data_IF_633835789869
#
_entry.id   IF_633835789869
#
_cell.length_a   1.000
_cell.length_b   1.000
_cell.length_c   1.000
_cell.angle_alpha   90.00
_cell.angle_beta   90.00
_cell.angle_gamma   90.00
#
_symmetry.space_group_name_H-M   'P 1'
#
loop_
_entity.id
_entity.type
_entity.pdbx_description
1 polymer ?
#
# COMPACT_ATOMS: atom_id res chain seq x y z
N UNK A 1 -23.57 -1.99 85.20
CA UNK A 1 -24.74 -2.36 84.28
C UNK A 1 -25.57 -1.64 83.22
N UNK A 2 -24.97 -1.28 81.92
CA UNK A 2 -25.19 -0.81 80.71
C UNK A 2 -24.49 0.17 80.84
N UNK A 3 -23.86 0.73 79.45
CA UNK A 3 -24.08 0.66 78.19
C UNK A 3 -22.95 0.41 77.00
N UNK A 4 -22.04 0.24 77.72
CA UNK A 4 -20.56 0.20 76.85
C UNK A 4 -20.51 -0.76 75.71
N UNK A 5 -21.52 -2.23 75.80
CA UNK A 5 -21.36 -3.69 75.26
C UNK A 5 -22.29 -3.67 74.07
N UNK A 6 -22.79 -2.29 73.89
CA UNK A 6 -24.19 -2.29 72.53
C UNK A 6 -23.45 -1.01 71.22
N UNK A 7 -22.06 -1.08 71.66
CA UNK A 7 -21.27 0.36 70.36
C UNK A 7 -20.16 -0.62 69.82
N UNK A 8 -20.14 -1.72 70.07
CA UNK A 8 -18.50 -2.58 69.16
C UNK A 8 -19.23 -3.25 68.07
N UNK A 9 -20.60 -3.60 68.79
CA UNK A 9 -21.52 -4.25 67.60
C UNK A 9 -22.05 -3.58 66.26
N UNK A 10 -22.11 -2.14 66.56
CA UNK A 10 -22.68 -1.08 65.55
C UNK A 10 -21.51 -1.20 64.76
N UNK A 11 -20.23 -0.85 64.98
CA UNK A 11 -19.35 -0.18 64.04
C UNK A 11 -18.59 -1.74 63.08
N UNK A 12 -19.09 -2.73 63.25
CA UNK A 12 -18.49 -3.61 62.62
C UNK A 12 -19.65 -4.25 60.94
N UNK A 13 -20.76 -3.30 60.97
CA UNK A 13 -21.97 -3.65 60.03
C UNK A 13 -21.84 -2.56 59.09
N UNK A 14 -20.77 -1.24 59.39
CA UNK A 14 -20.53 -0.06 58.44
C UNK A 14 -19.59 -0.32 57.31
N UNK A 15 -18.68 -1.50 57.00
CA UNK A 15 -17.86 -1.93 56.19
C UNK A 15 -18.07 -2.53 55.00
N UNK A 16 -19.14 -3.24 55.45
CA UNK A 16 -20.44 -3.79 53.78
C UNK A 16 -20.94 -3.20 53.31
N UNK A 17 -21.36 -1.84 53.20
CA UNK A 17 -21.08 -0.94 51.74
C UNK A 17 -20.14 -0.59 51.02
N UNK A 18 -19.84 -2.01 49.62
CA UNK A 18 -18.91 -1.86 49.05
C UNK A 18 -19.34 -0.04 48.17
N UNK A 19 -18.02 0.61 47.90
CA UNK A 19 -17.78 1.00 46.66
C UNK A 19 -18.36 0.27 45.84
N UNK A 20 -19.33 0.29 45.41
CA UNK A 20 -19.57 0.04 43.65
C UNK A 20 -18.51 1.07 43.00
N UNK A 21 -17.40 0.65 42.73
CA UNK A 21 -16.74 1.63 41.23
C UNK A 21 -17.55 1.16 40.42
N UNK A 22 -18.12 2.56 39.81
CA UNK A 22 -18.98 2.90 39.21
C UNK A 22 -18.37 1.96 38.06
N UNK A 23 -19.40 0.97 37.33
CA UNK A 23 -18.89 0.22 35.95
C UNK A 23 -18.79 1.16 34.97
N UNK A 24 -17.85 0.70 34.19
CA UNK A 24 -17.30 1.71 32.89
C UNK A 24 -18.63 1.72 31.93
N UNK A 25 -18.98 3.12 32.23
CA UNK A 25 -20.04 3.93 30.69
C UNK A 25 -19.79 3.40 29.62
N UNK A 26 -20.32 2.14 29.16
CA UNK A 26 -19.90 1.49 27.66
C UNK A 26 -19.79 2.53 26.79
N UNK A 27 -19.11 2.49 25.77
CA UNK A 27 -18.20 3.36 24.82
C UNK A 27 -19.55 4.20 23.96
N UNK A 28 -20.47 3.32 23.77
CA UNK A 28 -21.88 3.75 23.17
C UNK A 28 -22.38 4.74 23.88
N UNK A 29 -23.01 4.92 24.81
CA UNK A 29 -23.25 5.90 25.90
C UNK A 29 -22.46 6.82 26.19
N UNK A 30 -21.21 7.10 26.08
CA UNK A 30 -20.07 7.87 26.16
C UNK A 30 -20.12 9.01 24.54
N UNK A 31 -20.35 8.02 23.41
CA UNK A 31 -20.03 8.32 22.25
C UNK A 31 -21.65 9.42 22.04
N UNK A 32 -22.50 9.05 22.62
CA UNK A 32 -23.87 9.86 22.66
C UNK A 32 -23.90 11.10 23.47
N UNK A 33 -22.94 11.65 24.65
CA UNK A 33 -22.89 12.43 25.56
C UNK A 33 -22.40 13.20 24.94
N UNK A 34 -23.17 14.73 24.61
CA UNK A 34 -22.85 16.19 24.53
C UNK A 34 -23.08 16.41 22.80
N UNK A 35 -23.88 15.40 22.20
CA UNK A 35 -23.99 15.93 20.70
C UNK A 35 -24.75 16.58 21.16
N UNK A 36 -24.86 17.63 20.23
CA UNK A 36 -26.26 18.71 19.68
C UNK A 36 -27.18 18.86 18.89
N UNK A 37 -27.42 17.13 18.06
CA UNK A 37 -27.55 17.09 16.86
C UNK A 37 -29.51 15.82 17.51
N UNK A 38 -30.43 16.49 17.05
CA UNK A 38 -31.59 15.62 17.08
C UNK A 38 -31.37 14.65 16.67
N UNK A 39 -31.97 13.55 17.35
CA UNK A 39 -32.20 11.51 16.87
C UNK A 39 -32.57 11.58 15.52
N UNK A 40 -31.49 11.03 14.56
CA UNK A 40 -31.56 10.76 13.25
C UNK A 40 -32.74 9.46 13.12
N UNK A 41 -33.83 9.72 13.00
CA UNK A 41 -35.19 8.83 13.03
C UNK A 41 -34.79 8.30 11.74
N UNK A 42 -34.26 6.87 11.44
CA UNK A 42 -34.08 6.31 10.10
C UNK A 42 -35.88 5.48 9.89
N UNK A 43 -36.42 6.51 8.77
CA UNK A 43 -37.47 5.97 8.21
C UNK A 43 -37.82 5.07 7.08
N UNK A 44 -37.72 3.35 7.47
CA UNK A 44 -37.53 2.31 6.66
C UNK A 44 -38.21 3.01 5.06
N UNK A 45 -37.92 3.20 4.12
CA UNK A 45 -38.39 3.14 3.00
C UNK A 45 -39.10 2.18 2.23
N UNK A 46 -39.94 2.60 1.78
CA UNK A 46 -41.88 1.98 1.93
C UNK A 46 -41.89 0.47 0.97
N UNK A 47 -40.65 0.45 0.05
CA UNK A 47 -40.30 -1.14 -0.78
C UNK A 47 -39.73 -2.24 0.71
N UNK A 48 -39.21 -1.70 1.74
CA UNK A 48 -38.82 -2.70 3.34
C UNK A 48 -40.25 -2.78 3.65
N UNK A 49 -41.58 -2.25 3.51
CA UNK A 49 -42.59 -2.43 4.92
C UNK A 49 -43.15 -3.32 3.70
N UNK A 50 -43.17 -3.53 2.40
CA UNK A 50 -44.04 -5.09 2.25
C UNK A 50 -43.86 -6.01 2.69
N UNK A 51 -44.86 -6.88 3.15
CA UNK A 51 -43.98 -8.42 3.86
C UNK A 51 -44.08 -9.13 3.03
N UNK A 52 -44.42 -8.67 1.45
CA UNK A 52 -43.67 -10.10 0.23
C UNK A 52 -42.34 -10.33 0.10
N UNK A 53 -41.14 -9.56 0.52
CA UNK A 53 -40.25 -9.92 0.83
C UNK A 53 -40.52 -11.11 1.64
N UNK A 54 -40.31 -12.38 1.28
CA UNK A 54 -39.60 -13.98 2.14
C UNK A 54 -38.51 -13.25 2.91
N UNK A 55 -38.39 -13.10 4.20
CA UNK A 55 -37.43 -12.61 4.91
C UNK A 55 -36.49 -13.90 4.38
N UNK A 56 -35.67 -12.95 3.44
CA UNK A 56 -34.02 -13.79 2.96
C UNK A 56 -33.57 -13.47 4.26
N UNK A 57 -32.92 -14.22 5.16
CA UNK A 57 -32.23 -14.01 6.26
C UNK A 57 -30.55 -13.83 5.58
N UNK A 58 -30.46 -12.36 5.27
CA UNK A 58 -29.29 -12.30 4.82
C UNK A 58 -28.13 -12.44 5.35
N UNK A 59 -28.14 -13.51 6.67
CA UNK A 59 -26.87 -14.21 7.12
C UNK A 59 -27.41 -15.28 7.84
N UNK A 60 -27.46 -16.01 7.33
CA UNK A 60 -27.71 -17.57 8.10
C UNK A 60 -26.52 -17.77 8.37
N UNK A 61 -26.10 -18.29 9.50
CA UNK A 61 -24.43 -18.33 9.89
C UNK A 61 -24.17 -19.92 9.91
N UNK A 62 -25.16 -20.21 9.07
CA UNK A 62 -25.10 -22.14 8.78
C UNK A 62 -24.81 -22.30 7.18
N UNK A 63 -25.31 -20.81 6.54
CA UNK A 63 -25.06 -20.89 5.04
C UNK A 63 -24.75 -19.99 4.57
N UNK A 64 -22.88 -19.31 5.43
CA UNK A 64 -22.52 -17.84 4.51
C UNK A 64 -22.21 -18.46 3.03
N UNK A 65 -22.75 -17.24 2.96
CA UNK A 65 -22.42 -16.86 0.67
C UNK A 65 -21.09 -17.48 0.69
N UNK A 66 -20.94 -18.42 -0.22
CA UNK A 66 -19.68 -18.56 -0.41
C UNK A 66 -19.52 -18.00 -1.91
N UNK A 67 -18.68 -17.26 -2.13
CA UNK A 67 -18.03 -16.91 -3.70
C UNK A 67 -17.87 -18.21 -4.48
N UNK A 68 -18.70 -18.26 -5.26
CA UNK A 68 -18.20 -19.31 -6.69
C UNK A 68 -16.77 -19.07 -6.86
N UNK A 69 -15.98 -20.33 -7.73
CA UNK A 69 -14.87 -20.21 -8.26
C UNK A 69 -14.92 -18.71 -9.37
N UNK A 70 -15.92 -18.40 -9.87
CA UNK A 70 -16.06 -17.56 -11.10
C UNK A 70 -16.10 -15.84 -10.50
N UNK A 71 -16.85 -15.98 -9.08
CA UNK A 71 -16.59 -14.52 -8.68
C UNK A 71 -15.27 -14.06 -7.99
N UNK A 72 -14.76 -15.58 -7.29
CA UNK A 72 -13.22 -15.07 -6.64
C UNK A 72 -12.40 -14.89 -7.98
N UNK A 73 -12.32 -15.20 -9.79
CA UNK A 73 -11.58 -15.11 -10.60
C UNK A 73 -11.67 -13.69 -11.00
N UNK A 74 -13.38 -13.41 -11.07
CA UNK A 74 -13.47 -12.24 -10.98
C UNK A 74 -13.14 -10.59 -10.38
N UNK A 75 -13.02 -11.13 -8.77
CA UNK A 75 -12.06 -9.96 -8.06
C UNK A 75 -11.03 -10.38 -8.15
N UNK A 76 -9.84 -11.44 -8.54
CA UNK A 76 -8.58 -11.27 -8.54
C UNK A 76 -8.79 -10.92 -9.85
N UNK A 77 -9.24 -11.09 -11.23
CA UNK A 77 -8.95 -10.25 -12.11
C UNK A 77 -8.89 -8.88 -11.97
N UNK A 78 -10.40 -8.38 -11.21
CA UNK A 78 -10.01 -6.65 -11.06
C UNK A 78 -9.66 -6.06 -10.00
N UNK A 79 -8.90 -6.76 -9.04
CA UNK A 79 -7.50 -6.26 -8.30
C UNK A 79 -6.17 -6.00 -9.20
N UNK A 80 -6.27 -6.97 -10.25
CA UNK A 80 -5.10 -6.99 -11.39
C UNK A 80 -5.07 -5.90 -11.91
N UNK A 81 -6.44 -5.86 -12.58
CA UNK A 81 -6.57 -4.82 -13.88
C UNK A 81 -6.05 -3.55 -13.13
N UNK A 82 -6.64 -3.08 -11.55
CA UNK A 82 -6.60 -2.16 -10.75
C UNK A 82 -5.42 -1.56 -10.46
N UNK A 83 -4.39 -2.61 -10.11
CA UNK A 83 -2.86 -2.43 -9.95
C UNK A 83 -2.66 -1.86 -11.38
N UNK A 84 -2.80 -2.65 -12.32
CA UNK A 84 -1.84 -2.10 -13.82
C UNK A 84 -1.74 -0.92 -14.10
N UNK A 85 -3.40 -0.52 -13.87
CA UNK A 85 -4.07 1.18 -13.92
C UNK A 85 -3.17 2.10 -13.23
N UNK A 86 -3.49 2.21 -11.75
CA UNK A 86 -1.87 2.40 -10.58
C UNK A 86 -0.96 2.61 -11.37
N UNK A 87 -0.15 1.19 -11.52
CA UNK A 87 1.15 1.60 -12.06
C UNK A 87 1.17 2.34 -13.36
N UNK A 88 -0.02 2.09 -14.11
CA UNK A 88 0.22 2.49 -15.47
C UNK A 88 0.27 4.66 -14.95
N UNK A 89 -0.12 4.74 -14.09
CA UNK A 89 0.14 6.11 -13.38
C UNK A 89 0.96 6.50 -12.89
N UNK A 90 1.72 5.77 -12.06
CA UNK A 90 3.05 5.90 -11.59
C UNK A 90 4.36 6.09 -13.04
N UNK A 91 3.73 5.68 -14.35
CA UNK A 91 4.51 5.93 -15.07
C UNK A 91 4.24 7.02 -15.75
N UNK A 92 3.06 7.36 -15.30
CA UNK A 92 2.38 8.88 -16.15
C UNK A 92 3.91 9.81 -15.33
N UNK A 93 3.68 9.45 -14.12
CA UNK A 93 4.65 10.48 -13.04
C UNK A 93 5.91 10.49 -13.17
N UNK A 94 6.28 9.26 -12.92
CA UNK A 94 7.92 9.09 -13.10
C UNK A 94 8.40 9.46 -14.53
N UNK A 95 7.45 9.20 -15.86
CA UNK A 95 8.24 9.38 -16.75
C UNK A 95 7.13 10.15 -17.50
N UNK A 96 6.98 11.43 -17.51
CA UNK A 96 5.61 12.33 -18.50
C UNK A 96 5.78 12.50 -19.95
N UNK A 97 5.10 11.45 -20.75
CA UNK A 97 4.54 11.50 -21.90
C UNK A 97 5.06 9.49 -22.38
N UNK A 98 5.64 8.97 -21.59
CA UNK A 98 5.80 7.33 -21.60
C UNK A 98 4.89 7.03 -22.42
N UNK A 99 3.66 7.00 -21.88
CA UNK A 99 2.06 6.78 -23.13
C UNK A 99 2.20 7.50 -24.18
N UNK A 100 2.56 8.48 -24.01
CA UNK A 100 2.00 9.32 -25.18
C UNK A 100 0.47 9.44 -25.68
N UNK A 101 -0.41 8.13 -26.57
CA UNK A 101 -1.43 8.97 -27.11
C UNK A 101 -2.39 7.57 -26.42
N UNK A 102 -1.90 6.11 -26.15
CA UNK A 102 -2.18 4.80 -25.63
C UNK A 102 -3.11 4.89 -25.08
N UNK A 103 -4.35 4.25 -25.12
CA UNK A 103 -5.44 3.83 -24.62
C UNK A 103 -5.18 2.93 -23.52
N UNK A 104 -6.05 2.60 -22.61
CA UNK A 104 -5.92 1.85 -21.09
C UNK A 104 -5.86 0.30 -21.60
N UNK A 105 -6.14 -0.16 -22.73
CA UNK A 105 -6.23 -1.45 -22.85
C UNK A 105 -4.65 -1.66 -23.17
N UNK A 106 -4.08 -0.82 -24.19
CA UNK A 106 -2.59 -1.10 -24.71
C UNK A 106 -1.72 -0.83 -22.93
N UNK A 107 -1.87 0.00 -22.16
CA UNK A 107 -1.08 0.29 -20.95
C UNK A 107 -1.35 -1.03 -20.03
N UNK A 108 -2.65 -1.79 -20.32
CA UNK A 108 -2.59 -2.68 -19.33
C UNK A 108 -2.15 -4.12 -20.11
N UNK A 109 -2.10 -4.02 -21.28
CA UNK A 109 -1.65 -5.34 -22.43
C UNK A 109 0.52 -5.46 -21.95
N UNK A 110 0.52 -3.88 -22.09
CA UNK A 110 2.16 -3.70 -21.55
C UNK A 110 2.11 -4.30 -20.20
N UNK A 111 1.58 -4.02 -19.01
CA UNK A 111 1.41 -4.26 -18.07
C UNK A 111 1.74 -5.22 -17.63
N UNK A 112 0.72 -6.70 -18.27
CA UNK A 112 0.55 -7.89 -18.70
C UNK A 112 1.96 -8.57 -19.11
N UNK A 113 2.42 -8.04 -20.03
CA UNK A 113 4.07 -8.05 -20.40
C UNK A 113 5.01 -8.24 -19.45
N UNK A 114 5.23 -6.57 -18.88
CA UNK A 114 5.65 -6.82 -17.70
C UNK A 114 5.65 -8.00 -16.43
N UNK A 115 4.46 -7.77 -15.92
CA UNK A 115 4.39 -8.77 -15.09
C UNK A 115 4.46 -10.47 -15.44
N UNK A 116 4.36 -10.77 -16.57
CA UNK A 116 4.89 -11.85 -17.07
C UNK A 116 6.63 -12.19 -16.71
N UNK A 117 7.16 -10.86 -17.22
CA UNK A 117 8.63 -11.07 -16.86
C UNK A 117 9.03 -11.00 -15.36
N UNK A 118 8.09 -9.97 -14.73
CA UNK A 118 8.48 -10.25 -12.86
C UNK A 118 8.29 -11.06 -12.57
N UNK A 119 7.35 -12.16 -12.94
CA UNK A 119 6.66 -13.33 -12.61
C UNK A 119 8.10 -14.75 -12.75
N UNK A 120 8.28 -14.12 -14.40
CA UNK A 120 9.81 -15.16 -14.83
C UNK A 120 11.08 -15.35 -13.78
N UNK A 121 11.37 -14.04 -13.39
CA UNK A 121 12.13 -13.87 -12.20
C UNK A 121 11.93 -13.93 -10.79
N UNK A 122 10.92 -13.56 -10.38
CA UNK A 122 10.29 -13.88 -9.23
C UNK A 122 8.82 -14.08 -9.25
N UNK A 123 8.62 -15.77 -8.89
CA UNK A 123 7.41 -16.07 -9.38
C UNK A 123 6.33 -15.89 -7.89
N UNK A 124 6.98 -15.41 -6.82
CA UNK A 124 6.50 -14.88 -5.85
C UNK A 124 6.32 -12.98 -5.39
N UNK A 125 6.31 -12.41 -6.43
CA UNK A 125 6.18 -11.23 -6.48
C UNK A 125 5.39 -10.71 -6.18
N UNK A 126 4.91 -9.60 -5.32
CA UNK A 126 4.73 -8.90 -4.68
C UNK A 126 4.38 -7.44 -5.33
N UNK A 127 3.34 -6.61 -5.14
CA UNK A 127 3.10 -5.46 -6.29
C UNK A 127 4.86 -4.60 -6.15
N UNK A 128 5.23 -4.32 -5.37
CA UNK A 128 6.10 -3.72 -5.30
C UNK A 128 7.46 -4.08 -6.17
N UNK A 129 7.49 -5.18 -6.14
CA UNK A 129 8.13 -5.90 -7.41
C UNK A 129 7.52 -5.45 -8.73
N UNK A 130 6.42 -5.68 -9.12
CA UNK A 130 5.56 -5.44 -10.36
C UNK A 130 5.93 -3.88 -10.71
N UNK A 131 6.18 -3.26 -9.44
CA UNK A 131 5.93 -1.38 -9.39
C UNK A 131 7.51 -1.37 -10.11
N UNK A 132 8.56 -1.91 -9.55
CA UNK A 132 9.97 -1.68 -9.53
C UNK A 132 10.57 -2.21 -11.23
N UNK A 133 9.57 -3.50 -11.82
CA UNK A 133 10.20 -4.03 -12.59
C UNK A 133 9.44 -3.19 -13.98
N UNK A 134 8.60 -2.62 -13.37
CA UNK A 134 7.60 -2.04 -14.76
C UNK A 134 8.32 -0.85 -14.93
N UNK A 135 9.09 0.19 -13.95
CA UNK A 135 10.11 1.06 -13.91
C UNK A 135 11.03 1.13 -14.77
N UNK A 136 11.84 -0.11 -14.65
CA UNK A 136 12.75 -0.86 -15.04
C UNK A 136 12.58 -0.59 -16.62
N UNK A 137 11.40 -1.74 -16.74
CA UNK A 137 11.17 -1.49 -18.47
C UNK A 137 10.61 -0.61 -18.96
N UNK A 138 9.83 0.24 -18.47
CA UNK A 138 10.26 1.57 -19.16
C UNK A 138 11.17 2.52 -19.92
N UNK A 139 12.34 2.35 -18.95
CA UNK A 139 13.32 2.69 -19.06
C UNK A 139 14.36 1.59 -20.44
N UNK A 140 14.22 0.50 -19.72
CA UNK A 140 15.03 -0.36 -20.99
C UNK A 140 14.33 -0.59 -22.03
N UNK A 141 12.51 -0.82 -21.84
CA UNK A 141 12.00 -1.52 -22.94
C UNK A 141 11.84 -3.07 -22.19
N UNK A 142 10.38 -3.72 -22.96
CA UNK A 142 10.55 -4.81 -22.08
C UNK A 142 10.80 -6.26 -23.23
N UNK A 143 11.92 -6.19 -23.62
CA UNK A 143 12.79 -6.97 -24.99
C UNK A 143 14.17 -6.86 -24.38
N UNK A 144 14.29 -6.44 -23.06
CA UNK A 144 15.98 -6.14 -22.81
C UNK A 144 16.33 -7.29 -22.87
N UNK A 145 16.09 -8.34 -22.08
CA UNK A 145 16.61 -10.09 -22.28
C UNK A 145 17.43 -10.53 -23.78
N UNK A 146 17.11 -9.73 -24.52
CA UNK A 146 17.36 -10.05 -25.80
C UNK A 146 18.88 -9.14 -25.99
N UNK A 147 19.00 -7.97 -25.43
CA UNK A 147 19.97 -7.08 -25.74
C UNK A 147 21.41 -7.35 -25.13
N UNK A 148 22.48 -7.87 -25.98
CA UNK A 148 23.53 -8.81 -24.88
C UNK A 148 24.10 -7.47 -24.38
N UNK A 149 24.29 -5.84 -25.02
CA UNK A 149 24.42 -5.01 -23.63
C UNK A 149 23.65 -4.49 -22.34
N UNK A 150 23.07 -5.34 -22.36
CA UNK A 150 21.89 -5.24 -20.62
C UNK A 150 21.54 -7.22 -20.19
N UNK A 151 22.78 -7.51 -20.56
CA UNK A 151 22.93 -8.92 -19.91
C UNK A 151 23.48 -9.09 -18.67
N UNK A 152 24.00 -7.78 -18.06
CA UNK A 152 24.15 -7.94 -16.66
C UNK A 152 22.84 -7.62 -15.67
N UNK A 153 22.06 -7.03 -16.44
CA UNK A 153 20.95 -6.66 -15.95
C UNK A 153 20.01 -8.24 -15.69
N UNK A 154 19.86 -9.09 -16.41
CA UNK A 154 19.63 -9.88 -16.50
C UNK A 154 19.81 -11.09 -15.35
N UNK A 155 21.56 -11.46 -15.56
CA UNK A 155 22.44 -11.90 -14.31
C UNK A 155 22.16 -11.28 -12.99
N UNK A 156 22.53 -10.10 -13.03
CA UNK A 156 21.69 -9.43 -11.74
C UNK A 156 20.91 -10.06 -10.82
N UNK A 157 19.48 -9.93 -11.60
CA UNK A 157 18.39 -10.68 -11.25
C UNK A 157 18.07 -11.71 -11.20
N UNK A 158 19.07 -12.85 -11.99
CA UNK A 158 19.14 -14.26 -11.78
C UNK A 158 20.00 -14.99 -10.12
N UNK A 159 20.71 -13.81 -10.07
CA UNK A 159 21.67 -14.16 -8.82
C UNK A 159 21.00 -13.89 -7.36
N UNK A 160 19.94 -12.92 -7.49
CA UNK A 160 18.98 -12.60 -6.69
C UNK A 160 18.64 -14.11 -5.42
N UNK A 161 17.82 -14.05 -4.39
CA UNK A 161 17.05 -14.99 -4.43
C UNK A 161 15.28 -14.12 -3.91
N UNK A 162 15.59 -12.91 -3.75
CA UNK A 162 14.34 -11.83 -3.62
C UNK A 162 14.50 -10.75 -4.75
N UNK A 163 13.50 -10.32 -4.86
CA UNK A 163 13.52 -9.02 -5.96
C UNK A 163 14.23 -7.43 -5.50
N UNK A 164 14.87 -7.83 -4.41
CA UNK A 164 15.73 -6.91 -3.99
C UNK A 164 17.17 -6.59 -4.59
N UNK A 165 17.53 -7.09 -5.90
CA UNK A 165 18.45 -6.70 -7.00
C UNK A 165 17.87 -5.40 -8.10
N UNK A 166 16.70 -5.73 -7.88
CA UNK A 166 15.77 -4.79 -8.56
C UNK A 166 15.65 -3.17 -7.91
N UNK A 167 16.43 -3.00 -6.95
CA UNK A 167 16.73 -1.66 -6.31
C UNK A 167 17.95 -0.98 -6.52
N UNK A 168 18.86 -2.05 -7.16
CA UNK A 168 20.16 -1.45 -7.43
C UNK A 168 19.92 -1.65 -8.96
N UNK A 169 19.88 -2.28 -9.95
CA UNK A 169 19.32 -2.18 -10.86
C UNK A 169 18.49 -0.72 -11.56
N UNK A 170 17.63 -0.39 -10.64
CA UNK A 170 16.64 1.28 -10.93
C UNK A 170 17.39 1.86 -10.43
N UNK A 171 18.47 1.90 -9.10
CA UNK A 171 19.32 3.03 -9.19
C UNK A 171 20.36 3.39 -10.21
N UNK A 172 20.79 2.00 -11.10
CA UNK A 172 21.96 2.58 -11.49
C UNK A 172 21.48 2.85 -12.66
N UNK A 173 20.08 2.26 -13.63
CA UNK A 173 19.29 3.36 -14.99
C UNK A 173 18.76 4.65 -14.49
N UNK A 174 18.31 5.07 -12.86
CA UNK A 174 18.71 6.71 -12.97
C UNK A 174 19.57 7.35 -12.82
N UNK A 175 20.68 7.26 -11.86
CA UNK A 175 21.71 7.62 -12.24
C UNK A 175 22.42 7.46 -13.37
N UNK A 176 22.74 6.45 -13.76
CA UNK A 176 23.81 6.31 -14.83
C UNK A 176 22.93 7.06 -16.56
N UNK A 177 22.34 5.96 -16.81
CA UNK A 177 20.85 6.26 -17.71
C UNK A 177 20.61 7.56 -17.99
N UNK A 178 19.46 7.89 -16.70
CA UNK A 178 18.65 8.54 -17.03
C UNK A 178 18.92 9.92 -16.76
N UNK A 179 20.46 10.31 -15.74
CA UNK A 179 21.06 11.21 -15.13
C UNK A 179 20.84 11.92 -14.05
N UNK A 180 19.50 11.45 -13.40
CA UNK A 180 18.62 11.59 -11.98
C UNK A 180 20.16 12.17 -11.05
N UNK A 181 19.45 12.91 -10.38
CA UNK A 181 20.12 13.15 -9.15
C UNK A 181 19.56 12.70 -7.77
N UNK A 182 18.47 12.36 -8.10
CA UNK A 182 17.71 11.95 -7.06
C UNK A 182 16.66 10.62 -7.06
N UNK A 183 16.66 9.70 -6.54
CA UNK A 183 15.50 8.52 -6.39
C UNK A 183 14.28 9.09 -6.51
N UNK A 184 13.13 7.99 -6.29
CA UNK A 184 12.26 8.30 -6.43
C UNK A 184 11.53 8.86 -5.12
N UNK A 185 12.12 8.50 -3.84
CA UNK A 185 11.71 9.45 -2.76
C UNK A 185 12.14 10.60 -2.25
N UNK A 186 13.05 11.15 -3.26
CA UNK A 186 13.55 12.38 -2.73
C UNK A 186 14.97 12.16 -2.53
N UNK A 187 15.57 11.42 -2.63
CA UNK A 187 17.17 10.77 -1.50
C UNK A 187 17.98 11.39 -2.92
N UNK A 188 19.19 12.06 -2.32
CA UNK A 188 20.19 12.33 -3.26
C UNK A 188 21.50 10.52 -3.69
N UNK A 189 21.01 10.69 -4.92
CA UNK A 189 21.90 9.68 -5.14
C UNK A 189 24.02 10.00 -4.76
N UNK A 190 24.29 9.50 -4.03
CA UNK A 190 25.54 9.69 -3.94
C UNK A 190 26.52 8.35 -3.33
N UNK A 191 27.58 8.21 -3.05
CA UNK A 191 28.31 6.78 -2.74
C UNK A 191 27.96 6.07 -1.19
N UNK A 192 27.19 6.33 -0.43
CA UNK A 192 26.51 5.84 0.40
C UNK A 192 25.16 5.63 -0.35
N UNK A 193 24.06 5.62 -0.60
CA UNK A 193 23.16 5.46 -1.33
C UNK A 193 22.93 4.19 -2.60
N UNK A 194 24.36 4.88 -3.48
CA UNK A 194 24.76 4.16 -4.39
C UNK A 194 25.84 2.53 -4.08
N UNK A 195 26.12 1.88 -3.35
CA UNK A 195 26.49 1.58 -2.48
C UNK A 195 26.49 0.21 -3.30
N UNK A 196 25.10 -0.46 -2.80
CA UNK A 196 24.97 -1.50 -3.76
C UNK A 196 24.72 -1.54 -5.21
N UNK A 197 25.02 -0.17 -5.82
CA UNK A 197 25.20 -0.19 -7.44
C UNK A 197 26.67 -0.57 -7.81
N UNK A 198 27.88 0.44 -6.58
CA UNK A 198 28.95 0.17 -7.18
C UNK A 198 29.64 -0.88 -6.83
N UNK A 199 29.03 -1.96 -5.75
CA UNK A 199 28.89 -3.38 -6.20
C UNK A 199 28.99 -4.09 -6.83
N UNK A 200 27.64 -4.19 -7.63
CA UNK A 200 26.84 -5.17 -8.18
C UNK A 200 27.12 -4.97 -9.79
N UNK A 201 26.74 -3.45 -10.11
CA UNK A 201 26.43 -2.96 -11.29
C UNK A 201 27.56 -2.46 -12.20
N UNK A 202 27.59 -2.25 -13.78
CA UNK A 202 28.65 -1.67 -14.30
C UNK A 202 29.62 -0.79 -13.58
N UNK A 203 30.75 -0.47 -14.01
CA UNK A 203 31.45 1.18 -13.22
C UNK A 203 30.52 2.21 -13.73
N UNK A 204 30.14 3.15 -12.91
CA UNK A 204 29.47 4.25 -13.34
C UNK A 204 30.45 5.10 -13.65
N UNK A 205 30.05 6.03 -14.72
CA UNK A 205 30.94 6.79 -15.81
C UNK A 205 30.77 8.10 -15.66
N UNK A 206 29.73 8.46 -14.61
CA UNK A 206 29.68 9.65 -14.05
C UNK A 206 30.21 10.02 -12.60
N UNK A 207 30.58 11.05 -11.90
CA UNK A 207 31.00 11.50 -11.01
C UNK A 207 30.10 10.84 -9.87
N UNK A 208 30.37 10.28 -8.72
CA UNK A 208 29.46 9.78 -7.60
C UNK A 208 29.88 11.40 -6.92
N UNK A 209 28.54 11.89 -6.14
CA UNK A 209 28.51 12.73 -5.09
C UNK A 209 29.08 12.13 -3.83
N UNK A 210 30.09 12.44 -2.95
CA UNK A 210 30.77 11.80 -1.74
C UNK A 210 29.27 12.43 -0.69
N UNK A 211 28.71 11.48 0.11
CA UNK A 211 27.75 11.69 0.97
C UNK A 211 28.21 12.39 1.93
N UNK A 212 29.44 12.64 2.29
CA UNK A 212 29.63 13.54 4.04
C UNK A 212 30.28 15.37 3.28
N UNK A 213 30.94 15.54 2.13
CA UNK A 213 31.04 16.49 1.41
C UNK A 213 29.83 17.27 1.00
N UNK A 214 29.74 16.76 0.22
CA UNK A 214 28.64 17.08 -1.27
C UNK A 214 27.08 16.75 -1.21
N UNK A 215 26.60 16.78 0.13
CA UNK A 215 24.99 15.90 0.47
C UNK A 215 24.38 17.17 0.11
N UNK A 216 23.53 17.52 -0.51
CA UNK A 216 22.26 18.11 -0.89
C UNK A 216 20.83 18.10 -0.01
N UNK A 217 20.10 19.06 0.05
CA UNK A 217 18.81 18.34 1.07
C UNK A 217 18.25 17.80 0.11
N UNK A 218 17.48 16.74 1.20
CA UNK A 218 16.22 15.83 0.34
C UNK A 218 15.10 16.68 -0.51
N UNK A 219 14.92 16.16 -1.39
CA UNK A 219 13.56 16.52 -2.35
C UNK A 219 12.41 15.79 -1.92
N UNK A 220 12.25 15.14 -1.00
CA UNK A 220 11.09 14.44 -0.50
C UNK A 220 9.51 15.46 -0.74
N UNK A 221 9.78 17.21 -0.78
CA UNK A 221 8.43 17.64 -1.18
C UNK A 221 8.20 17.51 -2.38
N UNK A 222 8.51 17.29 -3.56
CA UNK A 222 8.61 17.34 -5.01
C UNK A 222 9.37 15.83 -5.30
N UNK A 223 9.09 14.69 -4.57
CA UNK A 223 9.53 13.31 -4.86
C UNK A 223 8.43 13.06 -5.71
N UNK A 224 8.77 11.78 -6.91
CA UNK A 224 7.76 10.85 -7.37
C UNK A 224 7.00 10.42 -7.03
N UNK A 225 7.46 9.71 -5.69
CA UNK A 225 6.85 8.42 -4.50
C UNK A 225 5.74 9.47 -4.17
N UNK A 226 5.72 10.63 -3.79
CA UNK A 226 5.17 11.36 -3.11
C UNK A 226 3.57 11.91 -3.58
N UNK A 227 4.02 12.57 -5.08
CA UNK A 227 3.57 13.31 -6.00
C UNK A 227 2.34 12.06 -6.44
N UNK A 228 2.95 10.21 -6.46
CA UNK A 228 2.08 9.19 -7.17
C UNK A 228 1.33 8.56 -5.69
N UNK A 229 1.74 8.73 -4.80
CA UNK A 229 0.58 8.42 -3.37
C UNK A 229 -0.39 9.47 -3.15
N UNK A 230 -0.22 11.08 -2.97
CA UNK A 230 -1.25 11.94 -3.05
C UNK A 230 -2.13 12.80 -4.24
N UNK A 231 -1.86 11.47 -5.61
CA UNK A 231 -2.64 11.71 -6.54
C UNK A 231 -3.19 10.40 -7.46
N UNK A 232 -2.76 9.55 -6.82
CA UNK A 232 -2.66 8.13 -6.82
C UNK A 232 -3.51 7.00 -5.78
N UNK A 233 -2.81 7.36 -4.67
CA UNK A 233 -2.52 6.47 -3.15
C UNK A 233 -3.40 6.70 -1.98
N UNK A 234 -4.34 8.32 -2.03
CA UNK A 234 -4.42 8.49 -1.20
C UNK A 234 -5.90 8.19 -0.90
N UNK A 235 -6.11 7.09 0.41
CA UNK A 235 -7.75 6.66 0.62
C UNK A 235 -8.23 5.83 0.35
N UNK A 236 -7.88 4.84 -0.39
CA UNK A 236 -8.33 3.75 -1.10
C UNK A 236 -9.66 3.59 -1.71
N UNK A 237 -9.86 5.07 -2.02
CA UNK A 237 -10.89 5.44 -3.06
C UNK A 237 -10.46 6.27 -4.34
N UNK A 238 -10.61 5.30 -5.68
CA UNK A 238 -10.08 6.18 -6.98
C UNK A 238 -11.26 7.52 -6.69
N UNK A 239 -10.31 8.76 -7.16
CA UNK A 239 -11.61 9.57 -8.28
C UNK A 239 -12.43 9.07 -9.38
#
# INVERSE_FOLDING_TARGET
MKITKKLILGLCLLSLLGCEKALPVPFSEQFYQGRLCPEITYQCLNESQKNDLKEVTVFDPNNLYQLSEEEWNGIKRHKMLKMYDEIAQLLDIAYPGFWQDKDTAFKRAWLEKVDGIAKKFYPKSQRDTLETMALICAIIGTDFEQDPKLNFITERMQKGRSDTPLSAILNYLYFEVLGWEFNLVGYQYNNWSLRDVMETMPRLTRDVPDFDKDFKPQDAKNSISKKYFDEVYEGGRLK
#
